data_IF_722252565885
#
_entry.id   IF_722252565885
#
_cell.length_a   1.000
_cell.length_b   1.000
_cell.length_c   1.000
_cell.angle_alpha   90.00
_cell.angle_beta   90.00
_cell.angle_gamma   90.00
#
_symmetry.space_group_name_H-M   'P 1'
#
loop_
_entity.id
_entity.type
_entity.pdbx_description
1 polymer ?
#
# COMPACT_ATOMS: atom_id res chain seq x y z
N UNK A 1 25.20 5.57 -6.39
CA UNK A 1 25.45 4.08 -6.50
C UNK A 1 24.86 3.69 -7.54
N UNK A 2 25.55 2.98 -8.88
CA UNK A 2 24.44 2.58 -10.22
C UNK A 2 24.42 0.97 -10.35
N UNK A 3 25.57 0.36 -9.29
CA UNK A 3 25.75 -0.82 -9.80
C UNK A 3 24.41 -1.76 -8.89
N UNK A 4 24.72 -3.02 -9.59
CA UNK A 4 24.35 -4.47 -9.37
C UNK A 4 24.40 -5.20 -8.66
N UNK A 5 23.80 -5.88 -7.39
CA UNK A 5 23.98 -6.86 -6.92
C UNK A 5 23.05 -8.24 -6.78
N UNK A 6 23.31 -9.22 -7.35
CA UNK A 6 22.80 -10.24 -7.51
C UNK A 6 22.36 -11.60 -6.69
N UNK A 7 21.44 -12.16 -6.39
CA UNK A 7 21.53 -12.72 -4.82
C UNK A 7 20.15 -13.55 -5.56
N UNK A 8 21.34 -15.19 -6.46
CA UNK A 8 20.44 -15.88 -6.39
C UNK A 8 20.14 -17.48 -5.79
N UNK A 9 21.33 -17.69 -4.85
CA UNK A 9 21.59 -18.83 -4.22
C UNK A 9 20.53 -18.55 -2.52
N UNK A 10 21.02 -19.99 -2.01
CA UNK A 10 20.74 -20.27 -0.49
C UNK A 10 21.64 -19.41 0.32
N UNK A 11 21.19 -18.40 1.16
CA UNK A 11 22.43 -17.72 1.98
C UNK A 11 22.20 -18.09 3.07
N UNK A 12 23.01 -18.50 4.27
CA UNK A 12 22.64 -18.90 5.53
C UNK A 12 23.19 -18.13 6.85
N UNK A 13 23.68 -16.91 6.40
CA UNK A 13 24.95 -16.01 6.96
C UNK A 13 23.70 -15.07 7.79
N UNK A 14 24.03 -14.58 8.86
CA UNK A 14 23.02 -13.84 9.95
C UNK A 14 23.76 -12.35 10.00
N UNK A 15 24.24 -12.20 9.76
CA UNK A 15 25.10 -10.79 9.30
C UNK A 15 24.55 -9.54 9.11
N UNK A 16 23.85 -8.53 9.23
CA UNK A 16 23.45 -7.62 8.39
C UNK A 16 23.70 -7.29 7.19
N UNK A 17 22.21 -6.95 6.61
CA UNK A 17 22.46 -6.70 5.17
C UNK A 17 22.09 -5.16 4.67
N UNK A 18 22.61 -4.66 4.97
CA UNK A 18 22.99 -3.26 4.72
C UNK A 18 23.02 -2.51 3.49
N UNK A 19 21.83 -1.45 2.73
CA UNK A 19 21.77 -1.42 0.90
C UNK A 19 21.99 0.42 1.38
N UNK A 20 22.81 1.04 0.88
CA UNK A 20 23.15 2.40 0.84
C UNK A 20 23.10 3.44 -0.85
N UNK A 21 22.18 2.48 -1.54
CA UNK A 21 22.42 2.79 -3.11
C UNK A 21 22.08 1.55 -3.81
N UNK A 22 21.94 1.77 -5.11
CA UNK A 22 22.02 0.66 -6.03
C UNK A 22 20.89 -0.05 -5.95
N UNK A 23 21.35 -1.24 -7.02
CA UNK A 23 20.32 -2.43 -7.29
C UNK A 23 20.54 -3.87 -6.58
N UNK A 24 19.81 -4.44 -5.91
CA UNK A 24 19.89 -5.81 -5.21
C UNK A 24 18.78 -6.47 -6.11
N UNK A 25 19.13 -7.49 -6.98
CA UNK A 25 18.37 -8.37 -7.61
C UNK A 25 18.33 -9.57 -6.68
N UNK A 26 17.21 -9.78 -6.11
CA UNK A 26 16.69 -10.77 -5.43
C UNK A 26 16.21 -12.28 -6.20
N UNK A 27 17.09 -13.16 -6.14
CA UNK A 27 16.24 -14.29 -6.92
C UNK A 27 16.39 -15.51 -6.24
N UNK A 28 16.17 -15.71 -4.93
CA UNK A 28 16.01 -16.92 -3.95
C UNK A 28 15.31 -16.45 -2.85
N UNK A 29 14.48 -16.71 -1.95
CA UNK A 29 13.64 -16.83 -0.99
C UNK A 29 14.40 -16.74 0.34
N UNK A 30 16.10 -17.51 0.23
CA UNK A 30 16.85 -17.08 1.27
C UNK A 30 17.77 -15.86 0.96
N UNK A 31 17.65 -15.52 0.06
CA UNK A 31 18.76 -14.31 -0.78
C UNK A 31 19.34 -13.90 -0.12
N UNK A 32 18.70 -13.31 1.40
CA UNK A 32 19.31 -12.21 2.22
C UNK A 32 20.30 -12.84 3.09
N UNK A 33 19.85 -14.05 3.67
CA UNK A 33 20.26 -15.13 5.45
C UNK A 33 19.41 -13.96 6.19
N UNK A 34 19.35 -14.58 7.41
CA UNK A 34 18.70 -14.51 8.42
C UNK A 34 18.81 -12.81 9.31
N UNK A 35 19.58 -12.15 8.42
CA UNK A 35 20.71 -10.71 9.24
C UNK A 35 19.52 -9.86 9.53
N UNK A 36 19.33 -8.86 10.28
CA UNK A 36 18.97 -7.37 9.41
C UNK A 36 19.21 -6.77 8.14
N UNK A 37 18.04 -6.74 7.32
CA UNK A 37 17.53 -5.74 6.09
C UNK A 37 17.52 -4.46 6.39
N UNK A 38 18.91 -3.32 5.92
CA UNK A 38 18.65 -2.04 6.06
C UNK A 38 18.49 -1.61 4.78
N UNK A 39 17.45 -0.87 4.19
CA UNK A 39 17.30 -0.33 2.90
C UNK A 39 17.47 1.58 2.91
N UNK A 40 18.20 1.64 2.47
CA UNK A 40 18.86 3.34 2.31
C UNK A 40 18.22 3.95 1.08
N UNK A 41 18.52 5.21 0.72
CA UNK A 41 18.51 5.79 0.02
C UNK A 41 18.55 5.58 -0.95
N UNK A 42 18.31 5.73 -2.62
CA UNK A 42 18.38 5.71 -3.90
C UNK A 42 18.78 4.15 -3.85
N UNK A 43 18.45 3.24 -3.28
CA UNK A 43 17.99 1.82 -3.27
C UNK A 43 17.06 1.00 -4.43
N UNK A 44 17.08 -0.33 -5.22
CA UNK A 44 16.17 -0.29 -6.01
C UNK A 44 16.36 -1.81 -5.90
N UNK A 45 15.19 -2.42 -5.46
CA UNK A 45 14.70 -4.00 -5.49
C UNK A 45 14.30 -4.46 -6.81
N UNK A 46 14.69 -5.79 -6.85
CA UNK A 46 14.30 -6.24 -8.42
C UNK A 46 14.07 -7.70 -8.05
N UNK A 47 13.85 -8.29 -8.86
CA UNK A 47 13.07 -9.82 -9.18
C UNK A 47 13.44 -10.41 -10.57
N UNK A 48 14.34 -10.83 -10.90
CA UNK A 48 14.67 -11.33 -12.69
C UNK A 48 14.48 -12.64 -12.80
N UNK A 49 14.12 -13.15 -11.59
CA UNK A 49 14.11 -15.00 -12.18
C UNK A 49 13.03 -15.49 -12.03
N UNK A 50 11.83 -14.90 -11.46
CA UNK A 50 10.47 -15.08 -10.93
C UNK A 50 9.89 -14.41 -9.74
N UNK A 51 8.73 -14.99 -9.64
CA UNK A 51 8.45 -14.41 -7.83
C UNK A 51 9.01 -14.61 -6.83
N UNK A 52 9.50 -13.92 -5.97
CA UNK A 52 10.18 -14.70 -5.06
C UNK A 52 9.55 -14.05 -3.23
N UNK A 53 8.89 -14.70 -2.20
CA UNK A 53 8.45 -14.82 -1.25
C UNK A 53 10.14 -15.06 -0.20
N UNK A 54 10.18 -14.11 0.58
CA UNK A 54 11.71 -14.06 1.47
C UNK A 54 11.27 -14.68 2.73
N UNK A 55 11.67 -16.35 2.93
CA UNK A 55 10.89 -16.82 3.78
C UNK A 55 11.79 -16.46 5.49
N UNK A 56 12.89 -15.71 5.64
CA UNK A 56 13.61 -15.76 6.47
C UNK A 56 12.94 -14.85 7.01
N UNK A 57 11.70 -14.26 7.02
CA UNK A 57 11.38 -12.67 7.61
C UNK A 57 12.12 -11.83 8.03
N UNK A 58 13.20 -11.56 7.07
CA UNK A 58 14.60 -10.77 7.77
C UNK A 58 13.53 -9.32 8.05
N UNK A 59 14.32 -9.04 9.53
CA UNK A 59 13.55 -7.40 10.28
C UNK A 59 13.99 -6.89 8.89
N UNK A 60 13.31 -5.34 8.81
CA UNK A 60 13.89 -4.36 8.21
C UNK A 60 14.09 -3.10 8.55
N UNK A 61 14.97 -2.28 8.32
CA UNK A 61 15.03 -1.04 8.61
C UNK A 61 14.71 -0.40 7.24
N UNK A 62 14.27 0.94 7.49
CA UNK A 62 13.59 1.91 5.90
C UNK A 62 14.09 3.06 6.23
N UNK A 63 15.39 3.26 5.52
CA UNK A 63 16.34 4.36 6.18
C UNK A 63 16.63 5.52 4.98
N UNK A 64 15.87 4.78 4.13
CA UNK A 64 15.57 6.43 2.97
C UNK A 64 14.63 6.12 1.72
N UNK A 65 14.58 6.74 0.75
CA UNK A 65 13.43 6.32 -0.42
C UNK A 65 13.67 5.16 -1.04
N UNK A 66 13.12 4.21 -1.54
CA UNK A 66 13.70 3.27 -2.33
C UNK A 66 13.03 2.93 -3.54
N UNK A 67 13.06 1.81 -4.38
CA UNK A 67 12.05 1.60 -5.63
C UNK A 67 11.90 0.24 -5.69
N UNK A 68 10.92 -0.51 -5.93
CA UNK A 68 10.67 -1.43 -7.05
C UNK A 68 10.50 -1.27 -7.97
N UNK A 69 11.67 -2.10 -8.89
CA UNK A 69 11.63 -2.44 -10.61
C UNK A 69 11.45 -3.87 -10.78
N UNK A 70 10.84 -4.57 -9.72
CA UNK A 70 10.83 -6.28 -10.29
C UNK A 70 10.01 -6.71 -11.17
N UNK A 71 10.51 -7.59 -12.27
CA UNK A 71 9.35 -8.43 -13.36
C UNK A 71 8.86 -8.90 -12.86
N UNK A 72 8.62 -9.52 -11.61
CA UNK A 72 7.68 -10.59 -11.22
C UNK A 72 7.55 -9.63 -9.35
N UNK A 73 6.61 -10.71 -9.09
CA UNK A 73 6.18 -10.04 -7.65
C UNK A 73 7.09 -10.55 -6.72
N UNK A 74 7.40 -9.60 -5.72
CA UNK A 74 8.22 -9.49 -4.43
C UNK A 74 8.02 -9.45 -2.95
N UNK A 75 7.44 -10.46 -2.49
CA UNK A 75 7.05 -10.42 -1.01
C UNK A 75 8.42 -10.75 0.15
N UNK A 76 8.63 -9.14 0.72
CA UNK A 76 9.67 -9.32 1.86
C UNK A 76 9.20 -10.28 3.37
N UNK A 77 8.43 -11.07 3.13
CA UNK A 77 8.25 -11.93 4.43
C UNK A 77 7.20 -10.85 5.39
N UNK A 78 7.15 -11.21 6.83
CA UNK A 78 6.71 -10.76 7.79
C UNK A 78 7.36 -10.33 8.61
N UNK A 79 8.99 -10.16 8.73
CA UNK A 79 9.99 -9.69 9.27
C UNK A 79 9.14 -8.03 9.74
N UNK A 80 9.73 -8.06 11.12
CA UNK A 80 9.13 -6.52 11.75
C UNK A 80 9.94 -5.56 10.60
N UNK A 81 9.26 -4.07 10.61
CA UNK A 81 9.43 -2.92 9.76
C UNK A 81 9.88 -1.43 10.37
N UNK A 82 11.01 -1.14 10.55
CA UNK A 82 11.06 0.43 11.37
C UNK A 82 11.47 1.07 10.14
N UNK A 83 10.39 2.06 10.38
CA UNK A 83 11.15 3.49 9.19
C UNK A 83 11.47 4.40 10.12
N UNK A 84 12.81 4.48 10.03
CA UNK A 84 14.15 5.50 10.57
C UNK A 84 13.82 6.83 9.68
N UNK A 85 12.97 6.73 8.74
CA UNK A 85 12.60 7.91 7.99
C UNK A 85 11.21 8.15 7.66
N UNK A 86 10.51 9.04 7.63
CA UNK A 86 9.89 9.37 6.36
C UNK A 86 9.99 8.60 4.77
N UNK A 87 9.50 7.62 4.41
CA UNK A 87 9.45 7.13 2.80
C UNK A 87 8.69 7.12 1.82
N UNK A 88 9.41 7.43 0.33
CA UNK A 88 8.70 7.30 -0.85
C UNK A 88 9.14 5.79 -1.17
N UNK A 89 8.15 5.45 -1.30
CA UNK A 89 8.31 3.37 -1.74
C UNK A 89 7.81 4.05 -3.33
N UNK A 90 8.29 3.76 -4.29
CA UNK A 90 8.02 3.49 -5.80
C UNK A 90 8.03 2.15 -6.17
N UNK A 91 6.81 1.70 -7.02
CA UNK A 91 6.72 0.43 -7.57
C UNK A 91 6.88 0.69 -9.27
N UNK A 92 7.21 0.57 -9.61
CA UNK A 92 7.09 0.60 -11.40
C UNK A 92 6.54 -0.13 -12.01
N UNK A 93 6.43 -1.07 -11.85
CA UNK A 93 5.79 -2.19 -12.83
C UNK A 93 4.61 -2.38 -12.74
N UNK A 94 3.23 -2.13 -13.51
CA UNK A 94 1.98 -1.91 -13.15
C UNK A 94 1.24 -3.63 -12.93
N UNK A 95 1.78 -4.59 -13.79
CA UNK A 95 1.61 -6.15 -13.25
C UNK A 95 2.00 -6.67 -12.20
N UNK A 96 2.78 -6.44 -11.39
CA UNK A 96 3.51 -6.91 -10.20
C UNK A 96 3.15 -5.99 -8.57
N UNK A 97 3.63 -7.02 -7.86
CA UNK A 97 3.33 -5.76 -6.45
C UNK A 97 4.71 -6.35 -5.62
N UNK A 98 5.00 -5.19 -4.75
CA UNK A 98 5.65 -5.88 -3.77
C UNK A 98 4.91 -5.54 -2.57
N UNK A 99 5.00 -6.92 -1.63
CA UNK A 99 4.28 -7.69 -0.49
C UNK A 99 5.41 -7.03 0.99
N UNK A 100 4.18 -5.93 1.44
CA UNK A 100 5.45 -5.96 2.90
C UNK A 100 4.29 -6.63 3.99
N UNK A 101 4.89 -7.84 4.38
CA UNK A 101 4.16 -8.25 5.50
C UNK A 101 4.34 -8.12 7.03
N UNK A 102 5.45 -7.69 7.15
CA UNK A 102 5.45 -7.16 8.27
C UNK A 102 5.20 -6.24 9.14
N UNK A 103 4.92 -6.27 10.37
CA UNK A 103 4.22 -4.71 10.68
C UNK A 103 5.27 -3.36 10.39
N UNK A 104 4.84 -2.75 10.16
CA UNK A 104 5.73 -1.31 9.64
C UNK A 104 5.32 -0.64 11.09
N UNK A 105 6.28 -0.03 12.00
CA UNK A 105 6.55 1.31 13.27
C UNK A 105 7.59 2.20 12.76
N UNK A 106 7.10 3.30 13.30
CA UNK A 106 7.87 4.28 13.58
C UNK A 106 8.39 4.62 14.84
N UNK A 107 7.87 4.21 15.58
CA UNK A 107 8.53 4.33 17.10
C UNK A 107 7.51 5.41 17.65
N UNK A 108 6.38 5.98 17.31
CA UNK A 108 5.71 7.40 17.17
C UNK A 108 6.17 8.37 16.84
N UNK A 109 7.03 8.58 15.79
CA UNK A 109 7.57 9.47 15.23
C UNK A 109 6.94 9.93 14.53
N UNK A 110 5.75 9.52 14.15
CA UNK A 110 4.62 10.24 12.72
C UNK A 110 5.52 10.16 11.54
N UNK A 111 6.00 9.32 11.07
CA UNK A 111 6.45 9.20 10.08
C UNK A 111 5.88 8.71 8.50
N UNK A 112 5.77 9.45 7.41
CA UNK A 112 4.87 9.09 6.61
C UNK A 112 5.19 8.10 5.51
N UNK A 113 4.59 7.73 4.77
CA UNK A 113 4.40 6.77 3.71
C UNK A 113 3.93 7.14 2.51
N UNK A 114 4.49 7.54 1.66
CA UNK A 114 4.50 7.43 0.02
C UNK A 114 4.51 6.22 -0.80
N UNK A 115 3.47 6.04 -1.89
CA UNK A 115 3.42 5.44 -2.81
C UNK A 115 3.44 5.97 -3.77
N UNK A 116 4.30 5.97 -4.83
CA UNK A 116 4.86 6.33 -6.22
C UNK A 116 4.40 4.76 -7.33
N UNK A 117 4.97 5.20 -8.22
CA UNK A 117 4.81 4.78 -9.64
C UNK A 117 3.94 3.67 -9.84
N UNK A 118 3.81 2.78 -10.49
CA UNK A 118 2.04 2.34 -11.53
C UNK A 118 2.36 0.96 -11.31
N UNK A 119 2.91 0.43 -10.23
CA UNK A 119 2.40 -0.76 -9.55
C UNK A 119 1.82 -0.74 -8.22
N UNK A 120 1.76 -2.12 -7.41
CA UNK A 120 1.05 -2.10 -6.30
C UNK A 120 1.80 -2.44 -5.17
N UNK A 121 1.73 -1.86 -3.94
CA UNK A 121 2.41 -1.79 -2.87
C UNK A 121 1.11 -2.65 -1.92
N UNK A 122 1.32 -4.38 -1.58
CA UNK A 122 0.21 -4.76 -0.50
C UNK A 122 1.29 -4.59 0.81
N UNK A 123 0.15 -4.32 1.94
CA UNK A 123 0.06 -4.43 3.19
C UNK A 123 -0.38 -5.43 4.09
N UNK A 124 0.21 -5.70 4.41
CA UNK A 124 -0.27 -7.52 5.17
C UNK A 124 -0.13 -7.36 6.25
N UNK A 125 0.78 -6.30 7.24
CA UNK A 125 1.15 -6.53 8.61
C UNK A 125 -0.05 -5.51 9.24
N UNK A 126 0.38 -5.62 10.96
CA UNK A 126 -1.15 -4.71 11.66
C UNK A 126 0.36 -3.19 11.90
N UNK A 127 -0.10 -2.37 10.74
CA UNK A 127 1.05 -1.51 10.99
C UNK A 127 0.42 0.09 12.19
N UNK A 128 1.94 0.37 12.52
CA UNK A 128 1.71 1.07 13.91
C UNK A 128 1.80 2.86 13.64
N UNK A 129 3.17 3.12 12.29
CA UNK A 129 3.46 4.42 12.32
C UNK A 129 2.07 5.45 12.02
N UNK A 130 2.36 6.56 12.75
CA UNK A 130 1.46 7.50 12.89
C UNK A 130 1.27 8.90 12.32
N UNK A 131 2.19 8.19 10.82
CA UNK A 131 2.42 9.91 9.88
C UNK A 131 1.08 9.24 8.80
N UNK A 132 1.31 10.41 7.54
CA UNK A 132 0.34 10.13 6.43
C UNK A 132 0.51 9.37 5.24
N UNK A 133 -0.08 8.37 5.02
CA UNK A 133 -0.15 7.53 3.91
C UNK A 133 -0.54 8.30 2.29
N UNK A 134 0.37 8.34 1.71
CA UNK A 134 -0.03 9.41 0.67
C UNK A 134 0.24 8.38 -0.79
N UNK A 135 -0.77 8.00 -1.13
CA UNK A 135 -0.57 7.26 -2.05
C UNK A 135 -0.98 8.85 -3.76
N UNK A 136 0.31 8.66 -4.19
CA UNK A 136 1.08 9.56 -5.52
C UNK A 136 0.07 8.99 -6.75
N UNK A 137 0.74 7.83 -6.89
CA UNK A 137 0.26 6.77 -8.48
C UNK A 137 0.15 4.95 -7.72
N UNK A 138 -0.78 4.07 -8.67
CA UNK A 138 -0.79 3.11 -8.84
C UNK A 138 -1.46 2.89 -7.06
N UNK A 139 -1.16 1.46 -6.81
CA UNK A 139 -2.25 0.55 -5.92
C UNK A 139 -1.60 0.69 -4.99
N UNK A 140 -2.43 0.80 -3.82
CA UNK A 140 -1.80 0.58 -2.37
C UNK A 140 -3.07 -0.30 -2.06
N UNK A 141 -2.45 -1.89 -1.52
CA UNK A 141 -3.71 -2.60 -1.23
C UNK A 141 -3.34 -3.03 0.62
N UNK A 142 -4.94 -2.63 1.20
CA UNK A 142 -4.49 -3.20 2.16
C UNK A 142 -5.37 -4.68 2.66
N UNK A 143 -4.96 -5.47 3.55
CA UNK A 143 -5.49 -6.80 3.79
C UNK A 143 -5.92 -7.14 4.89
N UNK A 144 -6.13 -5.80 6.15
CA UNK A 144 -6.25 -5.80 7.27
C UNK A 144 -6.53 -4.73 8.26
N UNK A 145 -6.97 -3.92 8.72
CA UNK A 145 -7.79 -3.04 10.03
C UNK A 145 -6.92 -1.68 9.79
N UNK A 146 -6.04 -2.50 10.33
CA UNK A 146 -4.59 -1.04 10.35
C UNK A 146 -3.10 -1.08 9.50
N UNK A 147 -3.85 -1.76 8.14
CA UNK A 147 -2.65 -1.92 7.15
C UNK A 147 -2.50 -0.24 6.62
N UNK A 148 -2.68 0.39 6.98
CA UNK A 148 -2.53 2.07 6.82
C UNK A 148 -1.66 2.90 8.18
N UNK A 149 -1.83 2.08 9.13
CA UNK A 149 -1.40 2.48 10.47
C UNK A 149 -2.24 2.78 11.01
N UNK A 150 -1.66 4.01 12.29
CA UNK A 150 -2.82 4.51 13.33
C UNK A 150 -4.05 5.83 12.17
N UNK A 151 -5.19 5.73 12.67
CA UNK A 151 -5.87 6.96 12.14
C UNK A 151 -5.15 8.40 11.85
N UNK A 152 -4.14 8.80 12.79
CA UNK A 152 -4.14 10.15 12.95
C UNK A 152 -3.44 10.59 11.68
N UNK A 153 -2.58 10.10 10.68
CA UNK A 153 -2.01 10.90 9.48
C UNK A 153 -3.12 11.15 8.50
N UNK A 154 -4.15 9.74 8.64
CA UNK A 154 -4.90 9.95 7.39
C UNK A 154 -4.21 9.38 6.42
N UNK A 155 -5.07 9.04 5.25
CA UNK A 155 -4.51 8.54 3.79
C UNK A 155 -5.14 10.09 2.87
N UNK A 156 -4.47 10.34 2.00
CA UNK A 156 -4.13 11.05 0.73
C UNK A 156 -4.02 10.14 -0.47
N UNK A 157 -4.75 10.45 -1.55
CA UNK A 157 -4.22 10.38 -2.90
C UNK A 157 -3.87 11.54 -3.60
N UNK A 158 -3.01 11.69 -4.40
CA UNK A 158 -2.54 13.31 -4.58
C UNK A 158 -2.63 12.62 -6.23
N UNK A 159 -2.35 11.16 -7.07
CA UNK A 159 -2.65 11.60 -8.03
C UNK A 159 -3.77 10.44 -8.86
N UNK A 160 -3.42 9.66 -10.12
CA UNK A 160 -4.22 8.82 -10.33
C UNK A 160 -3.80 7.33 -9.92
N UNK A 161 -4.95 7.18 -8.15
CA UNK A 161 -3.88 6.32 -7.80
C UNK A 161 -5.53 5.54 -7.25
N UNK A 162 -5.11 4.26 -6.52
CA UNK A 162 -5.95 2.98 -5.86
C UNK A 162 -5.68 2.88 -4.64
N UNK A 163 -6.61 3.28 -3.66
CA UNK A 163 -6.65 2.38 -2.12
C UNK A 163 -7.52 0.81 -2.44
N UNK A 164 -6.93 -0.41 -2.63
CA UNK A 164 -7.54 -1.59 -2.37
C UNK A 164 -7.83 -2.55 -0.91
N UNK A 165 -9.01 -2.39 -0.94
CA UNK A 165 -9.41 -3.41 0.29
C UNK A 165 -9.60 -4.92 -0.09
N UNK A 166 -8.71 -5.81 0.42
CA UNK A 166 -8.79 -7.41 0.34
C UNK A 166 -9.05 -7.82 1.55
N UNK A 167 -10.37 -8.43 1.16
CA UNK A 167 -10.64 -9.18 3.01
C UNK A 167 -11.15 -10.77 2.39
N UNK A 168 -9.68 -11.08 1.24
CA UNK A 168 -10.37 -12.86 0.85
C UNK A 168 -9.16 -13.61 1.96
N UNK A 169 -8.72 -12.98 2.70
CA UNK A 169 -8.48 -13.45 4.20
C UNK A 169 -9.38 -13.48 5.74
N UNK A 170 -10.26 -12.68 5.16
CA UNK A 170 -11.60 -12.00 6.04
C UNK A 170 -12.21 -10.45 5.82
N UNK A 171 -12.94 -10.94 6.24
CA UNK A 171 -13.55 -9.13 6.27
C UNK A 171 -12.95 -8.50 7.25
N UNK A 172 -12.94 -6.87 7.04
CA UNK A 172 -12.13 -6.59 8.01
C UNK A 172 -12.74 -4.71 8.12
N UNK A 173 -12.85 -4.30 9.35
CA UNK A 173 -12.79 -2.75 9.39
C UNK A 173 -11.88 -1.59 9.26
N UNK A 174 -11.72 -0.92 8.63
CA UNK A 174 -10.81 0.42 8.61
C UNK A 174 -11.10 1.16 9.54
N UNK A 175 -10.55 1.46 10.42
CA UNK A 175 -11.20 2.56 11.76
C UNK A 175 -11.39 4.04 11.42
N UNK A 176 -11.58 5.06 11.84
CA UNK A 176 -11.79 6.53 11.51
C UNK A 176 -10.72 6.89 10.97
N UNK A 177 -10.18 6.56 10.20
CA UNK A 177 -9.33 6.65 9.02
C UNK A 177 -9.67 7.77 8.11
N UNK A 178 -9.45 9.09 8.24
CA UNK A 178 -9.72 9.95 7.07
C UNK A 178 -9.05 9.38 5.55
N UNK A 179 -9.75 9.79 4.46
CA UNK A 179 -9.61 9.37 3.41
C UNK A 179 -9.61 10.39 2.43
N UNK A 180 -8.91 11.06 1.77
CA UNK A 180 -8.80 11.94 0.54
C UNK A 180 -8.74 11.04 -0.69
N UNK A 181 -9.62 10.96 -1.53
CA UNK A 181 -9.69 10.43 -2.52
C UNK A 181 -9.74 11.53 -3.75
N UNK A 182 -9.19 11.30 -5.33
CA UNK A 182 -8.93 11.63 -6.39
C UNK A 182 -9.41 10.78 -7.41
N UNK A 183 -10.17 11.16 -8.76
CA UNK A 183 -10.36 10.88 -9.92
C UNK A 183 -11.24 9.23 -9.59
N UNK A 184 -10.86 8.46 -11.39
CA UNK A 184 -11.84 7.14 -11.05
C UNK A 184 -10.63 5.92 -10.46
N UNK A 185 -9.70 6.30 -9.83
CA UNK A 185 -8.89 5.29 -9.79
C UNK A 185 -7.14 5.31 -10.61
N UNK A 186 -6.76 4.01 -10.42
CA UNK A 186 -5.57 3.39 -11.50
C UNK A 186 -6.30 3.22 -12.61
N UNK A 187 -5.38 3.74 -13.61
CA UNK A 187 -5.89 3.65 -15.38
C UNK A 187 -5.41 2.08 -15.70
N UNK A 188 -4.53 1.68 -15.07
CA UNK A 188 -3.68 0.60 -15.79
C UNK A 188 -3.77 -0.79 -14.83
N UNK A 189 -3.71 -1.99 -15.32
CA UNK A 189 -3.77 -2.13 -16.73
C UNK A 189 -5.30 -1.83 -17.10
N UNK A 190 -6.42 -2.08 -15.66
CA UNK A 190 -7.93 -2.12 -16.28
C UNK A 190 -8.38 -0.70 -15.81
N UNK A 191 -8.98 0.20 -17.21
CA UNK A 191 -8.97 1.65 -16.36
C UNK A 191 -10.08 1.92 -15.46
N UNK A 192 -9.95 3.06 -14.25
CA UNK A 192 -11.60 3.01 -13.91
C UNK A 192 -12.06 2.37 -12.96
N UNK A 193 -11.28 1.70 -12.28
CA UNK A 193 -11.99 0.45 -11.37
C UNK A 193 -11.98 1.41 -9.65
N UNK A 194 -12.39 2.50 -9.58
CA UNK A 194 -12.23 3.51 -8.13
C UNK A 194 -11.22 3.68 -7.41
N UNK A 195 -11.07 4.97 -6.78
CA UNK A 195 -10.41 5.65 -5.89
C UNK A 195 -10.13 4.50 -4.80
N UNK A 196 -11.28 4.33 -4.04
CA UNK A 196 -11.05 3.82 -3.21
C UNK A 196 -12.08 1.99 -3.85
N UNK A 197 -11.61 1.40 -3.27
CA UNK A 197 -12.23 -0.23 -4.14
C UNK A 197 -11.80 -1.38 -2.80
N UNK A 198 -13.03 -1.82 -3.00
CA UNK A 198 -13.27 -3.04 -2.43
C UNK A 198 -13.32 -4.60 -2.81
N UNK A 199 -12.17 -5.16 -3.41
CA UNK A 199 -11.65 -6.04 -3.85
C UNK A 199 -12.53 -7.50 -3.96
N UNK A 200 -12.53 -7.78 -2.62
CA UNK A 200 -12.99 -9.19 -2.05
C UNK A 200 -13.16 -8.88 -0.61
N UNK A 201 -14.36 -9.90 -0.21
CA UNK A 201 -14.82 -9.86 1.26
C UNK A 201 -15.87 -8.66 1.70
N UNK A 202 -16.28 -8.61 2.76
CA UNK A 202 -17.60 -7.92 3.09
C UNK A 202 -17.01 -7.06 4.11
N UNK A 203 -15.91 -5.71 3.79
CA UNK A 203 -15.27 -5.01 4.32
C UNK A 203 -15.85 -3.36 4.47
N UNK A 204 -15.02 -2.54 5.47
CA UNK A 204 -16.35 -1.64 6.30
C UNK A 204 -14.89 -0.86 6.25
N UNK A 205 -14.99 0.91 6.14
CA UNK A 205 -14.53 2.16 5.84
C UNK A 205 -14.81 2.65 6.91
N UNK A 206 -14.59 3.03 8.16
CA UNK A 206 -15.11 4.08 9.11
C UNK A 206 -15.07 5.61 9.22
N UNK A 207 -14.00 5.80 8.38
CA UNK A 207 -13.36 7.27 8.55
C UNK A 207 -14.06 7.79 6.97
N UNK A 208 -14.50 9.41 6.99
CA UNK A 208 -15.16 9.75 6.30
C UNK A 208 -13.98 9.81 4.89
N UNK A 209 -14.46 10.02 3.78
CA UNK A 209 -14.27 9.96 2.16
C UNK A 209 -14.67 10.77 1.99
N UNK A 210 -13.41 11.94 1.84
CA UNK A 210 -13.71 13.15 1.01
C UNK A 210 -13.25 13.18 -0.96
N UNK A 211 -13.57 13.77 -1.21
CA UNK A 211 -13.41 13.86 -2.65
C UNK A 211 -12.83 15.05 -2.86
N UNK A 212 -11.57 15.19 -3.66
CA UNK A 212 -11.17 16.28 -3.72
C UNK A 212 -11.42 16.68 -5.59
N UNK A 213 -11.68 15.42 -6.57
CA UNK A 213 -12.20 15.87 -7.71
C UNK A 213 -13.44 14.64 -7.71
N UNK A 214 -14.13 14.93 -8.93
CA UNK A 214 -15.19 14.12 -9.01
C UNK A 214 -14.43 12.13 -9.13
N UNK A 215 -14.84 11.74 -7.97
CA UNK A 215 -14.16 9.72 -7.70
C UNK A 215 -15.33 9.23 -7.80
N UNK A 216 -14.43 8.15 -8.16
CA UNK A 216 -15.06 6.79 -8.09
C UNK A 216 -14.83 5.97 -6.82
N UNK A 217 -15.86 5.40 -5.81
CA UNK A 217 -16.02 4.25 -5.02
C UNK A 217 -15.95 2.55 -5.57
N UNK A 218 -15.97 1.78 -5.18
CA UNK A 218 -16.08 0.25 -5.90
C UNK A 218 -16.14 -0.46 -4.88
N UNK A 219 -17.33 -1.39 -5.62
CA UNK A 219 -16.99 -3.04 -5.00
C UNK A 219 -17.33 -4.15 -5.98
N UNK A 220 -15.96 -4.96 -6.35
CA UNK A 220 -15.91 -5.63 -7.24
C UNK A 220 -16.69 -7.53 -6.67
N UNK A 221 -16.66 -7.50 -5.47
CA UNK A 221 -17.08 -8.65 -4.71
C UNK A 221 -17.34 -8.24 -2.82
N UNK A 222 -18.25 -8.83 -3.14
CA UNK A 222 -18.50 -8.65 -1.09
C UNK A 222 -19.02 -7.33 -0.97
N UNK A 223 -19.36 -6.74 -0.25
CA UNK A 223 -19.65 -5.44 0.18
C UNK A 223 -18.92 -4.42 1.10
N UNK A 224 -18.81 -3.17 0.44
CA UNK A 224 -17.80 -2.10 0.98
C UNK A 224 -18.68 -1.39 1.54
N UNK A 225 -18.44 -1.46 3.23
CA UNK A 225 -19.55 -0.37 3.56
C UNK A 225 -19.00 1.12 4.20
N UNK A 226 -19.57 1.94 3.79
CA UNK A 226 -19.06 3.45 4.32
C UNK A 226 -19.79 3.52 5.79
N UNK A 227 -19.18 3.58 7.08
CA UNK A 227 -19.62 3.73 7.88
C UNK A 227 -19.51 4.76 9.29
N UNK A 228 -19.22 5.67 8.44
CA UNK A 228 -18.65 7.10 9.62
C UNK A 228 -20.22 7.95 9.19
N UNK A 229 -20.61 8.39 10.05
CA UNK A 229 -21.94 9.21 10.07
C UNK A 229 -21.97 10.25 8.60
N UNK A 230 -20.83 10.72 8.31
CA UNK A 230 -20.63 11.62 7.31
C UNK A 230 -19.52 10.99 6.19
N UNK A 231 -20.22 9.90 5.82
CA UNK A 231 -19.55 8.57 4.90
C UNK A 231 -18.81 9.29 3.50
N UNK A 232 -19.66 10.34 3.21
CA UNK A 232 -18.87 10.61 1.62
C UNK A 232 -18.78 12.68 2.03
N UNK A 233 -17.57 13.34 1.59
CA UNK A 233 -17.63 14.55 1.81
C UNK A 233 -16.94 15.40 0.60
N UNK A 234 -17.97 16.29 -0.26
CA UNK A 234 -16.96 17.08 -1.07
C UNK A 234 -18.35 18.62 -1.69
N UNK A 235 -17.53 19.23 -2.33
CA UNK A 235 -18.25 20.79 -2.83
C UNK A 235 -18.27 20.61 -4.21
N UNK A 236 -19.79 20.00 -4.35
CA UNK A 236 -20.13 20.27 -6.05
C UNK A 236 -19.48 19.11 -6.73
N UNK A 237 -19.08 18.11 -6.49
CA UNK A 237 -18.62 17.45 -7.11
C UNK A 237 -19.39 15.58 -7.18
N UNK A 238 -19.01 15.00 -8.52
CA UNK A 238 -20.01 14.01 -8.33
C UNK A 238 -19.22 12.88 -7.86
N UNK A 239 -20.26 11.85 -7.06
CA UNK A 239 -19.53 11.02 -6.95
C UNK A 239 -20.02 9.29 -7.81
N UNK A 240 -19.25 8.68 -8.52
CA UNK A 240 -19.64 7.42 -9.37
C UNK A 240 -19.41 6.29 -8.13
N UNK A 241 -20.56 5.53 -8.03
CA UNK A 241 -20.73 4.30 -7.21
C UNK A 241 -20.67 3.13 -8.58
N UNK A 242 -19.97 1.76 -7.93
CA UNK A 242 -20.03 0.81 -9.09
C UNK A 242 -19.48 -0.32 -8.91
N UNK A 243 -19.29 -1.22 -9.90
CA UNK A 243 -18.46 -2.99 -9.31
C UNK A 243 -19.70 -3.35 -9.55
N UNK A 244 -18.94 -5.00 -9.05
CA UNK A 244 -20.14 -6.22 -9.29
C UNK A 244 -20.34 -6.85 -7.90
N UNK A 245 -20.01 -5.81 -6.84
CA UNK A 245 -20.60 -6.34 -5.41
C UNK A 245 -21.54 -5.36 -5.03
N UNK A 246 -21.43 -5.06 -3.88
CA UNK A 246 -22.17 -4.07 -3.03
C UNK A 246 -21.81 -3.33 -2.44
N UNK A 247 -22.41 -2.07 -2.51
CA UNK A 247 -21.82 -0.73 -1.71
C UNK A 247 -22.97 0.02 -0.52
N UNK A 248 -22.33 -0.34 0.52
CA UNK A 248 -23.56 0.14 1.75
C UNK A 248 -22.63 1.80 2.02
N UNK A 249 -23.91 3.03 2.26
CA UNK A 249 -23.31 4.12 2.26
C UNK A 249 -24.21 4.56 3.63
N UNK A 250 -23.79 4.10 4.78
CA UNK A 250 -24.45 4.18 6.02
C UNK A 250 -24.89 5.46 6.39
N UNK A 251 -24.26 6.35 6.21
CA UNK A 251 -23.75 7.87 6.83
C UNK A 251 -24.12 8.69 5.62
N UNK A 252 -24.12 9.96 6.04
CA UNK A 252 -24.52 11.32 5.25
C UNK A 252 -23.56 11.55 3.79
N UNK A 253 -23.80 11.56 2.76
CA UNK A 253 -23.12 11.97 1.33
C UNK A 253 -23.75 13.32 1.20
N UNK A 254 -22.38 14.49 1.68
CA UNK A 254 -22.41 15.46 1.96
C UNK A 254 -21.53 16.50 0.58
N UNK A 255 -22.13 16.36 -1.00
CA UNK A 255 -21.68 16.33 -1.62
C UNK A 255 -21.82 17.75 -2.51
N UNK A 256 -22.53 18.67 -1.76
CA UNK A 256 -23.58 19.80 -1.87
C UNK A 256 -24.40 19.31 -3.31
N UNK A 257 -24.28 20.56 -4.28
CA UNK A 257 -24.81 20.24 -5.52
C UNK A 257 -24.53 19.29 -6.55
N UNK A 258 -23.64 18.55 -5.94
CA UNK A 258 -23.11 17.34 -6.64
C UNK A 258 -23.94 15.76 -6.85
N UNK A 259 -23.87 15.82 -7.25
CA UNK A 259 -24.60 14.16 -7.67
C UNK A 259 -23.77 12.87 -7.46
#
# INVERSE_FOLDING_TARGET
>A
NTGALTLSGTNTGSGAFTLTGGTLNLNSATALGSGLFTIGAGTTLNTTGGAITLTNNNAQVWNGDYTFTGANNLNLGTGAVTMSNSVALTTTTTANSLTVGGNIGDGGNNRNLTKSGGGTLVLTGANTYGGVTTIASGVVRITGATGLGSTAGGTIQTGVSTLELDGTGGAFTVGAEALTIRGLGNLLPTPNLGALRNIAGNNTYGGTVTMAIQSRINSDSGTLTLSNPTSVSATNLTLVVGGAGNLTISGAIATGTGG
#
